data_IF_834422472087
#
_entry.id   IF_834422472087
#
_cell.length_a   1.000
_cell.length_b   1.000
_cell.length_c   1.000
_cell.angle_alpha   90.00
_cell.angle_beta   90.00
_cell.angle_gamma   90.00
#
_symmetry.space_group_name_H-M   'P 1'
#
loop_
_entity.id
_entity.type
_entity.pdbx_description
1 polymer ?
#
# COMPACT_ATOMS: atom_id res chain seq x y z
N UNK A 1 8.15 17.56 -7.82
CA UNK A 1 9.10 16.88 -6.62
C UNK A 1 8.61 15.10 -6.35
N UNK A 2 9.43 14.60 -6.74
CA UNK A 2 10.01 13.15 -6.47
C UNK A 2 9.30 12.84 -5.43
N UNK A 3 8.36 11.41 -5.59
CA UNK A 3 7.87 11.17 -4.89
C UNK A 3 9.21 9.68 -4.44
N UNK A 4 9.75 9.84 -3.28
CA UNK A 4 11.22 9.20 -2.38
C UNK A 4 10.52 7.74 -1.98
N UNK A 5 11.54 6.88 -1.66
CA UNK A 5 11.63 6.29 -0.58
C UNK A 5 11.08 6.54 0.56
N UNK A 6 11.95 8.05 1.10
CA UNK A 6 11.35 8.23 2.50
C UNK A 6 10.12 9.25 2.33
N UNK A 7 9.72 9.62 1.41
CA UNK A 7 8.53 10.02 1.34
C UNK A 7 7.03 8.45 1.78
N UNK A 8 7.56 7.46 1.15
CA UNK A 8 6.72 6.66 1.11
C UNK A 8 7.40 5.81 2.90
N UNK A 9 7.67 6.00 3.63
CA UNK A 9 8.26 5.61 4.78
C UNK A 9 7.81 6.50 5.74
N UNK A 10 8.07 8.08 5.42
CA UNK A 10 6.80 8.82 6.02
C UNK A 10 5.39 8.56 5.84
N UNK A 11 4.62 8.53 4.41
CA UNK A 11 3.34 8.38 4.19
C UNK A 11 3.08 6.74 5.38
N UNK A 12 3.91 5.67 5.37
CA UNK A 12 3.53 4.67 6.13
C UNK A 12 3.43 4.85 7.37
N UNK A 13 4.44 5.30 8.01
CA UNK A 13 4.12 5.97 9.25
C UNK A 13 2.46 6.88 9.27
N UNK A 14 2.77 7.78 8.63
CA UNK A 14 1.11 8.50 9.04
C UNK A 14 -0.17 7.08 8.72
N UNK A 15 0.06 6.33 7.71
CA UNK A 15 -1.19 5.84 7.59
C UNK A 15 -1.50 4.93 9.14
N UNK A 16 -0.24 4.36 9.93
CA UNK A 16 -0.35 3.77 11.12
C UNK A 16 -0.89 4.56 11.96
N UNK A 17 -0.37 5.58 11.84
CA UNK A 17 -0.85 6.21 13.35
C UNK A 17 -2.45 6.49 13.00
N UNK A 18 -2.95 6.95 11.52
CA UNK A 18 -4.49 7.18 11.58
C UNK A 18 -5.19 6.01 11.47
N UNK A 19 -5.03 4.88 11.08
CA UNK A 19 -5.65 3.56 11.17
C UNK A 19 -5.37 2.98 11.69
N UNK A 20 -5.80 2.74 13.00
CA UNK A 20 -5.82 2.10 14.05
C UNK A 20 -5.50 0.35 13.48
N UNK A 21 -6.29 -0.19 13.32
CA UNK A 21 -6.15 -1.85 12.50
C UNK A 21 -4.82 -1.87 12.15
N UNK A 22 -4.16 -1.14 11.46
CA UNK A 22 -2.64 -1.14 10.85
C UNK A 22 -1.98 -1.24 12.26
N UNK A 23 -1.36 -2.94 12.56
CA UNK A 23 -0.08 -2.89 14.08
C UNK A 23 1.41 -2.57 13.26
N UNK A 24 1.44 -2.94 11.60
CA UNK A 24 2.85 -3.04 11.56
C UNK A 24 2.89 -2.48 10.32
N UNK A 25 3.89 -1.61 9.77
CA UNK A 25 4.57 -1.06 8.62
C UNK A 25 5.77 -1.37 8.08
N UNK A 26 5.92 -1.74 7.26
CA UNK A 26 7.61 -1.72 6.57
C UNK A 26 7.35 -1.67 4.69
N UNK A 27 8.55 -0.53 4.04
CA UNK A 27 8.78 -0.50 3.33
C UNK A 27 9.55 -1.79 2.41
N UNK A 28 9.13 -2.04 1.53
CA UNK A 28 10.23 -2.97 0.83
C UNK A 28 10.08 -2.68 -0.68
N UNK A 29 11.42 -3.67 -1.72
CA UNK A 29 11.92 -3.77 -2.49
C UNK A 29 10.55 -4.38 -3.33
N UNK A 30 10.99 -5.62 -2.98
CA UNK A 30 9.97 -7.01 -3.77
C UNK A 30 9.36 -7.49 -3.01
N UNK A 31 8.69 -8.51 -4.07
CA UNK A 31 8.39 -9.91 -2.69
C UNK A 31 9.24 -10.79 -2.30
N UNK A 32 10.81 -10.75 -2.55
CA UNK A 32 11.86 -11.70 -1.99
C UNK A 32 12.06 -10.88 -0.64
N UNK A 33 12.07 -9.65 -0.55
CA UNK A 33 12.21 -8.68 0.93
C UNK A 33 10.89 -9.02 1.77
N UNK A 34 9.54 -8.91 1.08
CA UNK A 34 8.45 -8.95 1.92
C UNK A 34 8.06 -10.31 2.33
N UNK A 35 8.97 -10.98 1.41
CA UNK A 35 8.72 -12.74 2.18
C UNK A 35 9.26 -13.46 3.38
N UNK A 36 10.82 -12.11 3.70
CA UNK A 36 11.14 -12.32 4.60
C UNK A 36 10.87 -11.63 5.88
N UNK A 37 10.52 -10.20 5.21
CA UNK A 37 10.02 -9.45 6.55
C UNK A 37 8.77 -10.20 7.45
N UNK A 38 7.86 -10.74 6.55
CA UNK A 38 6.69 -11.63 6.70
C UNK A 38 6.63 -12.91 7.60
N UNK A 39 8.06 -13.53 7.45
CA UNK A 39 8.24 -14.69 7.97
C UNK A 39 8.83 -14.45 9.40
N UNK A 40 9.05 -13.33 9.86
CA UNK A 40 9.85 -12.75 10.95
C UNK A 40 8.36 -12.70 11.90
N UNK A 41 7.20 -12.43 11.46
CA UNK A 41 5.82 -12.32 11.98
C UNK A 41 5.45 -13.09 12.24
N UNK A 42 4.29 -13.01 14.08
CA UNK A 42 3.40 -13.54 14.38
C UNK A 42 2.46 -13.68 13.79
N UNK A 43 1.80 -14.75 14.34
CA UNK A 43 -0.01 -14.43 13.72
C UNK A 43 -0.90 -13.40 14.89
N UNK A 44 -0.09 -13.43 16.14
CA UNK A 44 -0.36 -12.38 16.89
C UNK A 44 0.14 -10.81 16.37
N UNK A 45 0.83 -11.05 15.85
CA UNK A 45 1.23 -9.43 15.11
C UNK A 45 -0.01 -9.45 13.75
N UNK A 46 -0.63 -8.34 14.57
CA UNK A 46 -2.14 -8.35 13.61
C UNK A 46 -1.54 -7.43 12.02
N UNK A 47 -2.84 -6.89 11.46
CA UNK A 47 -2.69 -6.21 9.86
C UNK A 47 -2.01 -5.61 9.61
N UNK A 48 -1.00 -5.91 8.50
CA UNK A 48 0.24 -5.29 7.97
C UNK A 48 0.29 -4.34 7.02
N UNK A 49 0.65 -3.10 6.68
CA UNK A 49 1.11 -2.51 5.76
C UNK A 49 2.02 -2.16 5.05
N UNK A 50 2.72 -2.92 3.69
CA UNK A 50 3.42 -3.00 3.20
C UNK A 50 3.41 -1.98 2.31
N UNK A 51 4.56 -1.04 2.00
CA UNK A 51 4.85 -0.26 0.83
C UNK A 51 6.14 -0.53 -0.17
N UNK A 52 5.50 -0.77 -1.31
CA UNK A 52 6.59 -1.03 -1.94
C UNK A 52 7.33 -0.14 -2.60
N UNK A 53 8.67 0.17 -2.77
CA UNK A 53 9.44 1.18 -3.27
C UNK A 53 8.99 1.79 -4.73
N UNK A 54 8.66 2.69 -5.01
CA UNK A 54 8.05 3.58 -5.74
C UNK A 54 9.14 3.17 -7.47
N UNK A 55 8.08 2.70 -8.48
CA UNK A 55 8.63 2.37 -9.49
C UNK A 55 8.64 3.52 -10.49
N UNK A 56 9.51 4.21 -11.14
CA UNK A 56 10.06 5.31 -11.91
C UNK A 56 9.77 4.95 -13.16
N UNK A 57 9.02 5.48 -14.17
CA UNK A 57 8.60 5.58 -15.53
C UNK A 57 8.69 6.56 -15.90
N UNK A 58 9.56 6.96 -17.29
CA UNK A 58 9.12 8.18 -17.77
C UNK A 58 7.97 8.39 -18.82
N UNK A 59 6.91 9.64 -18.38
CA UNK A 59 5.74 9.71 -18.51
C UNK A 59 6.11 11.33 -19.96
N UNK A 60 6.70 10.70 -21.15
CA UNK A 60 6.94 11.52 -21.95
C UNK A 60 5.69 11.96 -23.11
N UNK A 61 4.71 12.19 -22.67
CA UNK A 61 3.04 12.01 -23.48
C UNK A 61 3.07 13.86 -23.73
N UNK A 62 3.88 14.75 -23.80
CA UNK A 62 3.92 15.94 -24.43
C UNK A 62 4.64 17.04 -23.80
N UNK A 63 4.86 17.87 -25.10
CA UNK A 63 6.53 19.19 -24.84
C UNK A 63 6.12 20.19 -24.02
N UNK A 64 5.17 20.19 -23.05
CA UNK A 64 5.15 21.07 -22.24
C UNK A 64 5.70 20.55 -20.54
N UNK A 65 5.51 19.69 -20.04
CA UNK A 65 6.03 19.36 -18.84
C UNK A 65 7.37 18.03 -18.51
N UNK A 66 8.46 18.46 -18.27
CA UNK A 66 8.65 16.79 -17.57
C UNK A 66 8.64 16.21 -16.53
N UNK A 67 7.49 15.23 -16.48
CA UNK A 67 7.18 14.31 -15.46
C UNK A 67 7.72 13.31 -15.72
N UNK A 68 7.41 12.44 -14.53
CA UNK A 68 7.85 11.01 -14.14
C UNK A 68 6.90 10.48 -13.59
N UNK A 69 6.08 9.44 -14.51
CA UNK A 69 4.84 8.14 -13.55
C UNK A 69 5.83 7.80 -13.13
N UNK A 70 4.58 7.64 -11.57
CA UNK A 70 5.10 6.48 -10.48
C UNK A 70 4.50 5.54 -10.07
N UNK A 71 4.56 3.87 -10.31
CA UNK A 71 3.97 3.30 -10.07
C UNK A 71 3.86 3.01 -8.49
N UNK A 72 2.77 3.15 -7.23
CA UNK A 72 2.57 3.02 -6.23
C UNK A 72 2.13 1.98 -5.56
N UNK A 73 2.71 0.61 -5.07
CA UNK A 73 1.70 -0.24 -5.35
C UNK A 73 2.21 -0.78 -3.43
N UNK A 74 0.65 -1.05 -2.63
CA UNK A 74 0.92 -1.25 -1.22
C UNK A 74 -0.18 -2.66 -0.86
N UNK A 75 0.21 -3.40 0.23
CA UNK A 75 -0.39 -4.59 0.52
C UNK A 75 -0.80 -4.87 1.70
N UNK A 76 -2.00 -4.74 2.10
CA UNK A 76 -2.44 -4.70 3.34
C UNK A 76 -2.94 -6.62 3.24
N UNK A 77 -2.38 -7.31 4.67
CA UNK A 77 -2.22 -8.66 4.80
C UNK A 77 -2.08 -8.54 6.07
N UNK A 78 -2.88 -10.08 6.32
CA UNK A 78 -3.26 -10.99 7.52
C UNK A 78 -2.40 -11.48 7.68
N UNK A 79 -1.60 -12.37 8.82
CA UNK A 79 -1.00 -13.48 8.39
C UNK A 79 -1.84 -14.68 9.67
N UNK A 80 -2.17 -15.71 8.57
CA UNK A 80 -2.50 -16.92 8.65
C UNK A 80 -1.60 -18.17 9.11
N UNK A 81 -2.56 -19.17 9.96
CA UNK A 81 -1.95 -20.31 9.81
C UNK A 81 -3.08 -21.21 8.79
N UNK A 82 -2.21 -21.74 8.10
CA UNK A 82 -3.34 -22.70 7.16
C UNK A 82 -3.26 -23.93 7.14
N UNK A 83 -2.96 -24.67 8.30
CA UNK A 83 -3.57 -25.73 8.84
C UNK A 83 -4.79 -25.85 9.84
N UNK A 84 -5.34 -24.25 10.20
CA UNK A 84 -5.90 -24.30 11.22
C UNK A 84 -7.01 -23.57 10.54
N UNK A 85 -6.81 -23.08 9.10
CA UNK A 85 -7.62 -21.70 8.66
C UNK A 85 -9.08 -22.78 8.27
N UNK A 86 -10.26 -22.07 8.61
CA UNK A 86 -11.57 -22.85 8.02
C UNK A 86 -12.03 -21.91 7.15
N UNK A 87 -12.80 -22.46 6.24
CA UNK A 87 -13.41 -21.12 4.87
C UNK A 87 -14.04 -20.00 5.43
N UNK A 88 -14.53 -20.30 6.76
CA UNK A 88 -14.83 -18.99 7.60
C UNK A 88 -13.98 -17.86 8.38
N UNK A 89 -12.84 -18.34 8.81
CA UNK A 89 -12.01 -17.49 9.31
C UNK A 89 -11.57 -17.75 8.19
N UNK A 90 -10.77 -17.88 6.89
CA UNK A 90 -10.57 -17.06 5.65
C UNK A 90 -11.30 -15.70 5.14
N UNK A 91 -12.98 -16.17 4.74
CA UNK A 91 -13.88 -14.64 4.35
C UNK A 91 -13.59 -13.73 5.60
N UNK A 92 -13.66 -13.65 6.72
CA UNK A 92 -12.97 -13.69 8.20
C UNK A 92 -12.37 -12.50 7.32
N UNK A 93 -11.20 -12.72 7.12
CA UNK A 93 -9.45 -11.75 7.18
C UNK A 93 -9.72 -11.59 5.89
N UNK A 94 -9.89 -12.24 4.76
CA UNK A 94 -10.61 -10.91 3.62
C UNK A 94 -11.43 -9.57 3.72
N UNK A 95 -12.33 -10.24 4.64
CA UNK A 95 -13.40 -9.40 5.12
C UNK A 95 -12.33 -7.81 5.57
N UNK A 96 -11.95 -8.39 6.77
CA UNK A 96 -11.38 -7.72 7.29
C UNK A 96 -10.20 -6.76 6.79
N UNK A 97 -9.23 -7.15 5.85
CA UNK A 97 -8.21 -6.75 5.08
C UNK A 97 -9.11 -5.79 4.11
N UNK A 98 -10.08 -6.08 3.46
CA UNK A 98 -10.82 -5.00 2.53
C UNK A 98 -11.53 -4.05 3.09
N UNK A 99 -11.55 -4.25 4.45
CA UNK A 99 -12.50 -2.93 5.19
C UNK A 99 -11.33 -1.75 5.25
N UNK A 100 -9.96 -2.41 5.84
CA UNK A 100 -9.04 -1.96 6.05
C UNK A 100 -8.30 -1.54 4.95
N UNK A 101 -8.44 -1.81 4.21
CA UNK A 101 -7.90 -1.39 2.31
C UNK A 101 -8.78 -0.03 2.22
N UNK A 102 -10.05 -0.35 2.01
CA UNK A 102 -10.87 0.73 2.24
C UNK A 102 -10.65 1.93 2.22
N UNK A 103 -10.21 1.99 4.27
CA UNK A 103 -9.78 2.99 5.27
C UNK A 103 -8.46 3.58 4.31
N UNK A 104 -7.77 2.79 4.29
CA UNK A 104 -6.63 3.32 3.26
C UNK A 104 -6.82 4.12 2.10
N UNK A 105 -7.61 3.91 1.12
CA UNK A 105 -8.05 4.43 -0.34
C UNK A 105 -8.42 5.52 0.51
N UNK A 106 -9.44 5.44 1.08
CA UNK A 106 -9.84 7.00 1.83
C UNK A 106 -9.28 7.83 2.32
N UNK A 107 -7.96 7.06 2.91
CA UNK A 107 -7.23 8.13 3.72
C UNK A 107 -6.07 8.62 2.47
N UNK A 108 -5.68 8.03 1.73
CA UNK A 108 -4.62 8.64 0.37
C UNK A 108 -5.98 9.89 -0.99
N UNK A 109 -7.03 9.62 -0.87
CA UNK A 109 -8.11 10.50 -1.24
C UNK A 109 -8.50 11.78 -0.27
N UNK A 110 -8.25 11.76 0.57
CA UNK A 110 -8.26 13.10 1.78
C UNK A 110 -6.96 13.73 1.75
N UNK A 111 -5.83 12.81 1.18
CA UNK A 111 -4.23 13.17 1.34
C UNK A 111 -4.19 14.21 -0.45
N UNK A 112 -4.82 14.14 -0.85
CA UNK A 112 -4.72 14.66 -2.33
C UNK A 112 -5.37 16.12 -1.98
N UNK A 113 -6.69 15.74 -1.38
CA UNK A 113 -7.50 16.72 -1.81
C UNK A 113 -7.55 18.03 -0.24
N UNK A 114 -6.37 18.00 0.40
CA UNK A 114 -6.20 18.62 1.74
C UNK A 114 -5.37 19.78 1.26
N UNK A 115 -6.05 21.00 1.71
CA UNK A 115 -5.75 22.80 0.78
C UNK A 115 -4.40 22.61 1.83
N UNK A 116 -4.40 22.27 3.11
CA UNK A 116 -3.52 23.16 4.37
C UNK A 116 -2.00 22.00 4.35
N UNK A 117 -1.52 21.07 3.08
CA UNK A 117 -0.63 20.76 3.38
C UNK A 117 -0.18 20.81 1.42
N UNK A 118 1.23 20.92 1.00
CA UNK A 118 1.42 21.13 0.10
C UNK A 118 0.92 18.93 -0.56
N UNK A 119 0.82 18.70 -0.99
CA UNK A 119 0.12 17.27 -1.33
C UNK A 119 1.32 16.30 -2.10
N UNK A 120 1.76 15.77 -1.44
CA UNK A 120 2.68 14.81 -2.05
C UNK A 120 1.81 13.62 -2.76
N UNK A 121 0.50 13.64 -3.21
CA UNK A 121 -0.46 13.01 -3.68
C UNK A 121 -1.57 13.64 -4.97
N UNK A 122 -1.02 15.11 -4.78
CA UNK A 122 -2.12 16.35 -5.92
C UNK A 122 -1.72 15.43 -7.01
N UNK A 123 -0.96 14.60 -8.08
CA UNK A 123 -0.97 14.38 -9.08
C UNK A 123 -1.88 12.74 -9.41
N UNK A 124 -2.23 12.20 -8.10
CA UNK A 124 -2.57 10.81 -8.28
C UNK A 124 -3.86 11.06 -9.00
N UNK A 125 -3.78 9.59 -9.82
CA UNK A 125 -4.64 9.58 -10.63
C UNK A 125 -5.72 8.39 -10.43
N UNK A 126 -6.69 9.22 -9.80
CA UNK A 126 -7.57 8.22 -8.99
C UNK A 126 -8.51 7.25 -9.97
N UNK A 127 -8.75 7.20 -11.27
CA UNK A 127 -8.73 6.32 -11.92
C UNK A 127 -8.29 5.48 -12.07
N UNK A 128 -6.45 5.10 -11.78
CA UNK A 128 -5.44 4.01 -11.94
C UNK A 128 -5.79 3.44 -9.91
N UNK A 129 -6.56 3.57 -9.63
CA UNK A 129 -6.63 3.03 -8.30
C UNK A 129 -6.97 1.86 -8.56
N UNK A 130 -6.57 0.82 -7.88
CA UNK A 130 -6.77 -0.34 -8.09
C UNK A 130 -6.87 -1.43 -7.19
N UNK A 131 -7.47 -2.31 -6.26
CA UNK A 131 -7.63 -3.14 -5.07
C UNK A 131 -7.69 -4.48 -5.81
N UNK A 132 -6.67 -5.66 -5.30
CA UNK A 132 -6.67 -7.06 -5.93
C UNK A 132 -6.57 -7.99 -5.00
N UNK A 133 -6.90 -8.81 -4.89
CA UNK A 133 -7.21 -10.07 -3.76
C UNK A 133 -5.72 -10.69 -4.09
N UNK A 134 -4.91 -11.24 -2.59
CA UNK A 134 -3.43 -11.52 -2.32
C UNK A 134 -3.92 -12.86 -1.61
N UNK A 135 -3.53 -13.92 -2.06
CA UNK A 135 -3.75 -15.18 -1.51
C UNK A 135 -2.49 -15.84 -1.53
N UNK A 136 -1.75 -16.42 -0.12
CA UNK A 136 -1.56 -17.75 0.38
C UNK A 136 0.33 -16.64 -0.11
N UNK A 137 0.48 -15.36 -0.11
CA UNK A 137 1.70 -14.56 -0.50
C UNK A 137 2.18 -14.53 0.53
N UNK A 138 3.56 -15.78 0.94
CA UNK A 138 4.31 -15.92 2.36
C UNK A 138 3.40 -16.13 3.61
N UNK A 139 2.28 -16.96 3.66
CA UNK A 139 1.65 -16.97 4.04
C UNK A 139 0.78 -16.14 4.89
N UNK A 140 0.33 -15.24 3.98
CA UNK A 140 -0.52 -13.96 4.04
C UNK A 140 -1.36 -14.29 3.55
N UNK A 141 -3.11 -13.53 3.26
CA UNK A 141 -3.66 -13.26 2.77
C UNK A 141 -4.55 -11.30 3.08
N UNK A 142 -5.00 -11.03 2.27
CA UNK A 142 -5.72 -9.58 2.11
C UNK A 142 -5.47 -9.40 0.32
N UNK A 143 -5.17 -7.63 0.32
CA UNK A 143 -5.63 -7.04 -0.82
C UNK A 143 -4.14 -6.07 -1.04
N UNK A 144 -4.03 -6.03 -2.60
CA UNK A 144 -2.54 -5.38 -3.28
C UNK A 144 -3.86 -4.39 -3.40
N UNK A 145 -2.70 -3.00 -3.72
CA UNK A 145 -3.57 -1.68 -3.41
C UNK A 145 -2.69 -0.40 -4.71
N UNK A 146 -2.74 -0.51 -5.83
CA UNK A 146 -2.16 -0.24 -7.22
C UNK A 146 -2.20 0.88 -7.38
N UNK A 147 -1.98 2.21 -7.61
CA UNK A 147 -2.05 3.25 -8.24
C UNK A 147 -0.70 4.18 -9.01
N UNK A 148 -1.17 5.06 -9.91
CA UNK A 148 -0.33 6.14 -10.45
C UNK A 148 -0.36 7.03 -10.30
N UNK A 149 0.70 7.75 -9.62
CA UNK A 149 1.31 8.87 -8.89
C UNK A 149 2.32 9.98 -10.28
N UNK A 150 1.53 11.14 -10.50
CA UNK A 150 2.33 11.68 -11.38
C UNK A 150 3.60 12.72 -10.40
N UNK A 151 4.85 13.17 -11.16
CA UNK A 151 5.64 13.76 -10.50
C UNK A 151 6.57 14.37 -11.02
N UNK A 152 7.17 15.87 -10.73
CA UNK A 152 8.09 16.55 -11.55
C UNK A 152 9.73 15.69 -11.54
N UNK A 153 10.14 15.55 -12.69
CA UNK A 153 12.18 14.72 -12.93
C UNK A 153 12.22 15.64 -11.94
#
# INVERSE_FOLDING_TARGET
MIFTPNDLREFLAVCKADIAEINMVKPVIDDSQMAKEVSQMHVADNLLLVGVLPDYASDSDGDDALMMGNTLDFLILKKVEYSNLSSDDFIDVMHETAMVSRKFIERLIQEKNNPNTCPKFYFLNESSIQMQPVWAKAGTNGYMISFNLRTDL
#
